data_IF_739341158963
#
_entry.id   IF_739341158963
#
_cell.length_a   1.000
_cell.length_b   1.000
_cell.length_c   1.000
_cell.angle_alpha   90.00
_cell.angle_beta   90.00
_cell.angle_gamma   90.00
#
_symmetry.space_group_name_H-M   'P 1'
#
loop_
_entity.id
_entity.type
_entity.pdbx_description
1 polymer ?
#
# COMPACT_ATOMS: atom_id res chain seq x y z
N UNK A 1 10.61 -26.85 -16.22
CA UNK A 1 10.70 -25.65 -14.65
C UNK A 1 9.54 -26.47 -14.34
N UNK A 2 9.81 -25.99 -12.72
CA UNK A 2 8.97 -27.39 -12.03
C UNK A 2 7.34 -25.70 -12.23
N UNK A 3 5.93 -26.79 -12.24
CA UNK A 3 4.53 -25.94 -12.79
C UNK A 3 4.23 -25.24 -11.28
N UNK A 4 4.20 -23.71 -11.34
CA UNK A 4 3.96 -23.30 -10.14
C UNK A 4 2.50 -23.60 -9.92
N UNK A 5 1.90 -24.15 -8.87
CA UNK A 5 0.74 -24.28 -8.45
C UNK A 5 0.38 -24.19 -7.01
N UNK A 6 -1.15 -23.56 -6.64
CA UNK A 6 -1.54 -22.68 -5.92
C UNK A 6 -2.70 -23.88 -5.29
N UNK A 7 -2.94 -23.94 -4.04
CA UNK A 7 -4.14 -25.17 -3.54
C UNK A 7 -5.40 -24.75 -3.86
N UNK A 8 -6.13 -25.11 -4.76
CA UNK A 8 -7.19 -24.56 -4.58
C UNK A 8 -8.25 -25.34 -3.37
N UNK A 9 -9.46 -24.39 -2.72
CA UNK A 9 -9.96 -24.65 -1.68
C UNK A 9 -11.79 -24.46 -1.86
N UNK A 10 -12.20 -25.02 -1.52
CA UNK A 10 -13.59 -24.86 -1.77
C UNK A 10 -14.34 -23.66 -1.02
N UNK A 11 -15.58 -23.13 -0.93
CA UNK A 11 -16.48 -22.09 -0.04
C UNK A 11 -16.54 -22.69 1.03
N UNK A 12 -16.50 -24.17 1.53
CA UNK A 12 -16.46 -24.75 2.72
C UNK A 12 -15.22 -24.72 3.60
N UNK A 13 -14.06 -24.38 3.03
CA UNK A 13 -12.56 -24.66 3.45
C UNK A 13 -12.19 -25.92 3.41
N UNK A 14 -12.42 -26.65 2.50
CA UNK A 14 -11.83 -28.19 1.97
C UNK A 14 -11.04 -28.05 0.39
N UNK A 15 -10.23 -29.05 0.80
CA UNK A 15 -8.80 -28.73 -0.60
C UNK A 15 -9.88 -29.52 -1.89
N UNK A 16 -10.15 -29.13 -2.54
CA UNK A 16 -10.75 -29.24 -4.21
C UNK A 16 -9.74 -29.45 -4.96
N UNK A 17 -8.58 -29.34 -5.01
CA UNK A 17 -7.32 -29.60 -5.88
C UNK A 17 -6.30 -28.61 -5.62
N UNK A 18 -5.99 -28.40 -7.33
CA UNK A 18 -4.34 -27.59 -7.21
C UNK A 18 -5.13 -26.24 -8.52
N UNK A 19 -4.43 -25.53 -8.55
CA UNK A 19 -4.51 -24.32 -9.60
C UNK A 19 -3.36 -23.90 -10.19
N UNK A 20 -3.28 -24.12 -11.42
CA UNK A 20 -1.59 -23.50 -12.05
C UNK A 20 -1.52 -21.99 -12.32
N UNK A 21 -0.32 -21.48 -11.45
CA UNK A 21 -0.10 -19.84 -11.76
C UNK A 21 0.47 -19.49 -12.62
N UNK A 22 0.75 -18.64 -13.59
CA UNK A 22 1.33 -17.87 -14.56
C UNK A 22 3.03 -17.74 -14.07
N UNK A 23 3.95 -18.34 -14.39
CA UNK A 23 5.58 -18.35 -14.31
C UNK A 23 5.63 -16.92 -15.06
N UNK A 24 5.38 -16.53 -15.50
CA UNK A 24 5.78 -15.03 -15.84
C UNK A 24 5.30 -13.70 -14.55
N UNK A 25 4.68 -14.24 -13.54
CA UNK A 25 3.44 -13.13 -12.57
C UNK A 25 4.56 -13.57 -11.49
N UNK A 26 4.11 -14.75 -11.24
CA UNK A 26 4.51 -15.40 -10.04
C UNK A 26 5.55 -16.63 -9.98
N UNK A 27 6.09 -16.73 -11.24
CA UNK A 27 7.91 -17.34 -11.25
C UNK A 27 9.00 -16.43 -11.73
N UNK A 28 9.32 -14.89 -11.61
CA UNK A 28 10.46 -14.28 -11.63
C UNK A 28 10.79 -14.25 -10.65
N UNK A 29 12.14 -13.68 -10.62
CA UNK A 29 12.92 -13.51 -9.79
C UNK A 29 13.13 -12.46 -8.92
N UNK A 30 12.82 -11.93 -7.77
CA UNK A 30 12.40 -11.12 -7.05
C UNK A 30 13.45 -9.87 -6.79
N UNK A 31 13.18 -8.61 -7.99
CA UNK A 31 14.36 -7.36 -7.82
C UNK A 31 13.84 -6.38 -6.89
N UNK A 32 14.71 -6.88 -5.43
CA UNK A 32 14.08 -6.14 -4.35
C UNK A 32 14.27 -4.63 -4.32
N UNK A 33 15.51 -4.40 -4.99
CA UNK A 33 15.55 -2.98 -4.89
C UNK A 33 14.42 -1.89 -5.74
N UNK A 34 13.54 -2.67 -7.22
CA UNK A 34 12.35 -2.14 -7.53
C UNK A 34 11.10 -2.14 -6.46
N UNK A 35 11.21 -3.24 -5.84
CA UNK A 35 10.22 -3.31 -4.60
C UNK A 35 10.34 -2.33 -3.86
N UNK A 36 11.62 -2.13 -3.27
CA UNK A 36 11.45 -1.42 -2.02
C UNK A 36 11.48 0.12 -2.33
N UNK A 37 12.19 0.67 -3.57
CA UNK A 37 12.14 1.78 -4.09
C UNK A 37 10.44 2.13 -4.16
N UNK A 38 9.74 1.19 -5.28
CA UNK A 38 8.43 1.56 -5.39
C UNK A 38 7.56 1.37 -3.85
N UNK A 39 7.54 0.82 -2.98
CA UNK A 39 7.04 0.55 -2.02
C UNK A 39 7.36 1.91 -1.00
N UNK A 40 8.43 2.28 -0.78
CA UNK A 40 8.96 3.44 -0.29
C UNK A 40 8.35 5.19 -1.10
N UNK A 41 8.03 5.08 -2.44
CA UNK A 41 7.49 5.64 -3.21
C UNK A 41 5.84 6.37 -2.97
N UNK A 42 5.50 4.74 -2.74
CA UNK A 42 3.62 4.33 -1.74
C UNK A 42 3.60 4.44 -0.32
N UNK A 43 4.36 4.46 0.21
CA UNK A 43 4.17 4.93 1.72
C UNK A 43 4.63 6.42 1.71
N UNK A 44 6.00 7.17 1.27
CA UNK A 44 5.72 8.74 0.86
C UNK A 44 4.42 9.40 0.75
N UNK A 45 3.85 8.94 -0.63
CA UNK A 45 2.82 9.18 -1.39
C UNK A 45 1.78 9.42 -0.24
N UNK A 46 1.32 8.39 0.86
CA UNK A 46 -0.03 8.28 1.71
C UNK A 46 0.41 9.06 2.66
N UNK A 47 1.56 9.84 2.87
CA UNK A 47 1.44 11.11 3.65
C UNK A 47 0.67 12.68 3.03
N UNK A 48 0.23 13.21 4.48
CA UNK A 48 -1.07 14.06 4.26
C UNK A 48 0.17 15.20 3.96
N UNK A 49 1.08 15.35 4.95
CA UNK A 49 2.28 16.53 4.62
C UNK A 49 1.73 18.12 5.08
N UNK A 50 0.45 17.97 5.80
CA UNK A 50 0.03 19.22 6.43
C UNK A 50 0.86 20.03 7.64
N UNK A 51 2.20 19.46 8.01
CA UNK A 51 2.73 20.34 9.00
C UNK A 51 2.69 21.32 8.18
N UNK A 52 2.77 22.93 9.39
CA UNK A 52 3.24 24.00 9.30
C UNK A 52 3.08 24.85 10.60
N UNK A 53 4.48 25.26 10.46
CA UNK A 53 4.73 26.64 11.84
C UNK A 53 5.00 27.89 10.88
N UNK A 54 4.16 28.88 12.01
CA UNK A 54 4.31 30.00 11.52
C UNK A 54 5.95 30.81 11.20
N UNK A 55 6.14 31.17 10.28
CA UNK A 55 7.65 31.98 10.05
C UNK A 55 7.55 33.40 10.76
N UNK A 56 8.57 34.25 10.92
CA UNK A 56 8.22 35.59 11.46
C UNK A 56 7.36 36.25 10.89
N UNK A 57 7.04 36.33 9.32
CA UNK A 57 6.40 36.97 8.94
C UNK A 57 4.65 36.57 9.32
N UNK A 58 4.78 35.24 9.24
CA UNK A 58 3.37 34.99 9.65
C UNK A 58 2.56 35.47 11.03
N UNK A 59 3.38 35.63 12.09
CA UNK A 59 3.45 35.53 13.13
C UNK A 59 2.95 36.91 13.53
N UNK A 60 1.64 36.94 13.90
CA UNK A 60 0.90 38.44 14.92
C UNK A 60 1.64 39.50 15.51
N UNK A 61 1.76 40.75 15.09
CA UNK A 61 2.58 41.73 16.27
C UNK A 61 3.51 42.22 15.29
N UNK A 62 4.62 42.98 16.30
CA UNK A 62 5.91 43.65 15.89
C UNK A 62 6.39 44.42 14.87
N UNK A 63 6.58 44.52 13.74
CA UNK A 63 6.36 46.22 12.63
C UNK A 63 7.47 47.35 13.08
N UNK A 64 6.99 47.30 14.73
CA UNK A 64 7.90 48.80 15.19
C UNK A 64 9.32 48.30 15.76
N UNK A 65 10.43 48.49 15.43
CA UNK A 65 11.85 48.29 16.09
C UNK A 65 11.98 48.31 17.81
N UNK A 66 12.26 46.92 18.70
CA UNK A 66 12.68 47.19 19.62
C UNK A 66 12.66 48.38 20.25
N UNK A 67 13.95 48.96 20.06
CA UNK A 67 14.47 50.07 20.36
C UNK A 67 15.69 50.58 19.37
N UNK A 68 16.24 51.67 19.45
CA UNK A 68 17.10 52.37 18.80
C UNK A 68 18.36 51.75 18.54
N UNK A 69 19.03 52.01 17.26
CA UNK A 69 20.01 51.27 16.86
C UNK A 69 21.38 51.11 17.84
N UNK A 70 21.90 51.98 18.43
CA UNK A 70 22.77 52.55 19.35
C UNK A 70 22.24 53.03 20.45
N UNK A 71 23.35 53.36 21.53
CA UNK A 71 22.91 54.23 22.96
C UNK A 71 21.93 53.07 23.53
N UNK A 72 21.95 51.97 23.57
CA UNK A 72 20.94 51.25 25.05
C UNK A 72 21.63 50.33 25.49
N UNK A 73 22.87 50.35 25.44
CA UNK A 73 23.61 48.83 25.64
C UNK A 73 23.03 47.41 25.65
N UNK A 74 22.09 47.36 24.89
CA UNK A 74 21.41 45.51 24.74
C UNK A 74 21.55 45.52 23.30
N UNK A 75 21.55 44.02 22.86
CA UNK A 75 22.22 43.60 21.58
C UNK A 75 21.19 44.44 20.32
N UNK A 76 21.44 43.89 19.40
CA UNK A 76 20.91 44.58 17.94
C UNK A 76 19.47 43.90 17.87
N UNK A 77 18.38 44.34 17.60
CA UNK A 77 16.92 43.70 17.32
C UNK A 77 16.69 44.50 16.28
N UNK A 78 15.82 43.61 15.34
CA UNK A 78 15.20 44.65 14.26
C UNK A 78 13.60 44.17 14.58
N UNK A 79 13.11 43.32 15.18
CA UNK A 79 11.90 42.51 15.52
C UNK A 79 11.53 42.19 16.35
N UNK A 80 10.47 41.37 17.55
CA UNK A 80 10.45 40.99 18.23
C UNK A 80 9.85 39.74 17.89
N UNK A 81 9.60 39.51 16.33
CA UNK A 81 8.98 38.46 15.93
C UNK A 81 10.18 37.08 15.49
N UNK A 82 11.21 38.28 15.73
CA UNK A 82 12.40 36.83 15.47
C UNK A 82 12.74 36.04 16.18
N UNK A 83 13.43 34.75 15.26
CA UNK A 83 12.92 33.52 16.18
C UNK A 83 14.24 32.85 17.09
N UNK A 84 14.86 34.27 17.74
CA UNK A 84 15.47 34.43 18.72
C UNK A 84 14.49 34.52 20.40
N UNK A 85 13.12 35.02 19.59
CA UNK A 85 12.58 35.72 20.78
C UNK A 85 11.66 34.36 21.48
N UNK A 86 10.87 34.82 22.41
CA UNK A 86 9.92 33.97 22.61
C UNK A 86 8.98 34.21 21.91
N UNK A 87 7.59 33.89 21.70
CA UNK A 87 6.81 33.83 20.48
C UNK A 87 6.70 34.26 20.04
N UNK A 88 8.62 34.32 19.17
CA UNK A 88 8.48 34.43 17.51
C UNK A 88 8.93 33.19 16.74
N UNK A 89 8.38 33.87 15.17
CA UNK A 89 8.60 32.69 14.54
C UNK A 89 9.70 31.56 13.91
N UNK A 90 9.28 30.65 13.59
CA UNK A 90 10.21 29.57 13.19
C UNK A 90 11.30 30.10 12.28
N UNK A 91 12.25 29.36 12.61
CA UNK A 91 13.20 29.51 10.92
C UNK A 91 13.01 29.02 10.20
N UNK A 92 13.22 27.46 10.41
CA UNK A 92 12.98 26.68 9.49
C UNK A 92 12.57 25.15 9.81
N UNK A 93 11.42 25.73 10.32
CA UNK A 93 10.00 25.13 10.75
C UNK A 93 9.48 24.03 9.50
N UNK A 94 8.62 23.34 9.74
CA UNK A 94 7.94 22.32 8.73
C UNK A 94 6.62 22.99 7.94
N UNK A 95 7.03 23.02 6.38
CA UNK A 95 5.98 24.01 5.66
C UNK A 95 4.83 22.81 4.97
N UNK A 96 3.38 22.77 4.62
CA UNK A 96 3.24 22.03 3.99
C UNK A 96 3.76 21.71 2.49
N UNK A 97 4.08 20.34 1.83
CA UNK A 97 4.54 20.41 0.89
C UNK A 97 3.74 18.58 0.28
N UNK A 98 4.09 18.08 -0.84
CA UNK A 98 3.80 16.39 -1.23
C UNK A 98 5.10 16.11 -1.13
N UNK A 99 4.82 14.94 -0.51
CA UNK A 99 5.49 13.50 -0.65
C UNK A 99 5.60 12.67 -1.58
N UNK A 100 4.62 12.95 -2.34
CA UNK A 100 4.83 12.53 -3.91
C UNK A 100 5.79 12.12 -4.76
N UNK A 101 6.30 10.73 -5.02
CA UNK A 101 7.40 10.18 -5.43
C UNK A 101 7.08 9.72 -7.12
N UNK A 102 7.18 10.08 -8.10
CA UNK A 102 6.88 9.60 -9.24
C UNK A 102 7.32 8.16 -9.72
N UNK A 103 7.13 6.79 -9.78
CA UNK A 103 7.57 5.65 -10.30
C UNK A 103 6.52 5.40 -11.75
N UNK A 104 7.64 4.90 -12.37
CA UNK A 104 7.33 4.21 -13.89
C UNK A 104 6.55 3.56 -13.60
N UNK A 105 5.35 2.89 -14.69
CA UNK A 105 4.30 1.97 -14.44
C UNK A 105 5.34 0.60 -14.85
N UNK A 106 6.17 0.51 -15.81
CA UNK A 106 7.32 -0.81 -15.66
C UNK A 106 7.61 -1.27 -14.25
N UNK A 107 8.09 -0.32 -13.57
CA UNK A 107 8.69 -0.39 -12.43
C UNK A 107 7.51 -1.03 -11.51
N UNK A 108 6.49 -0.40 -11.20
CA UNK A 108 5.47 -1.02 -10.20
C UNK A 108 4.74 -2.37 -10.62
N UNK A 109 4.61 -2.81 -12.32
CA UNK A 109 4.60 -3.87 -12.12
C UNK A 109 5.63 -5.17 -11.81
N UNK A 110 7.19 -4.78 -12.31
CA UNK A 110 7.89 -5.07 -11.83
C UNK A 110 8.41 -5.77 -10.14
N UNK A 111 7.90 -4.57 -9.68
CA UNK A 111 7.75 -4.80 -8.00
C UNK A 111 6.52 -5.85 -7.60
N UNK A 112 5.25 -5.50 -8.33
CA UNK A 112 4.30 -6.33 -8.09
C UNK A 112 4.49 -7.66 -8.65
N UNK A 113 4.71 -8.27 -9.67
CA UNK A 113 5.48 -9.20 -9.81
C UNK A 113 6.47 -9.93 -8.93
N UNK A 114 7.29 -9.08 -8.65
CA UNK A 114 8.63 -9.75 -7.33
C UNK A 114 7.92 -9.90 -6.18
N UNK A 115 6.62 -9.22 -5.78
CA UNK A 115 6.28 -9.40 -4.21
C UNK A 115 5.41 -10.84 -4.25
N UNK A 116 4.64 -10.94 -5.48
CA UNK A 116 4.08 -12.19 -5.87
C UNK A 116 4.77 -13.64 -6.06
N UNK A 117 5.88 -13.34 -6.74
CA UNK A 117 6.75 -14.14 -6.53
C UNK A 117 7.66 -15.30 -5.43
N UNK A 118 7.79 -13.99 -4.80
CA UNK A 118 7.93 -14.00 -3.14
C UNK A 118 7.20 -15.05 -2.56
N UNK A 119 6.07 -14.32 -2.51
CA UNK A 119 4.42 -15.15 -2.02
C UNK A 119 4.42 -16.54 -2.51
N UNK A 120 4.54 -16.84 -3.61
CA UNK A 120 4.70 -17.95 -4.49
C UNK A 120 5.79 -19.33 -3.58
N UNK A 121 6.75 -18.12 -4.08
CA UNK A 121 8.23 -19.43 -3.21
C UNK A 121 7.83 -20.01 -2.26
N UNK A 122 7.23 -18.96 -0.95
CA UNK A 122 7.23 -19.51 0.33
C UNK A 122 5.88 -20.18 0.52
N UNK A 123 4.98 -20.84 -0.93
CA UNK A 123 3.91 -21.39 -0.77
C UNK A 123 2.21 -20.62 0.03
N UNK A 124 2.65 -19.46 0.12
CA UNK A 124 1.81 -18.61 0.56
C UNK A 124 0.95 -18.07 -0.27
N UNK A 125 0.20 -18.86 -1.69
CA UNK A 125 -0.83 -18.45 -2.18
C UNK A 125 -1.65 -19.36 -2.18
N UNK A 126 -3.09 -18.77 -2.45
CA UNK A 126 -4.28 -19.39 -2.05
C UNK A 126 -5.28 -19.09 -2.99
N UNK A 127 -5.99 -20.46 -3.49
CA UNK A 127 -7.23 -19.91 -4.40
C UNK A 127 -8.56 -20.52 -3.94
N UNK A 128 -9.22 -19.97 -4.14
CA UNK A 128 -10.73 -20.01 -3.60
C UNK A 128 -11.70 -20.25 -4.12
N UNK A 129 -12.60 -21.13 -4.31
CA UNK A 129 -14.24 -21.06 -4.78
C UNK A 129 -14.95 -20.11 -4.85
N UNK A 130 -15.75 -19.65 -5.67
CA UNK A 130 -16.64 -18.27 -5.21
C UNK A 130 -17.81 -18.76 -3.92
N UNK A 131 -17.42 -17.56 -3.01
CA UNK A 131 -17.78 -17.84 -1.39
C UNK A 131 -19.05 -17.30 -1.61
N UNK A 132 -20.27 -18.55 -2.01
CA UNK A 132 -21.41 -17.91 -1.89
C UNK A 132 -22.13 -17.85 -0.74
N UNK A 133 -21.79 -17.06 0.46
CA UNK A 133 -22.88 -17.13 1.55
C UNK A 133 -23.92 -16.05 1.48
N UNK A 134 -24.93 -16.77 2.16
CA UNK A 134 -26.73 -15.86 2.08
C UNK A 134 -26.71 -14.74 2.68
N UNK A 135 -25.48 -14.70 3.95
CA UNK A 135 -25.83 -13.76 4.94
C UNK A 135 -24.31 -13.37 5.24
N UNK A 136 -24.07 -11.99 5.84
CA UNK A 136 -22.64 -11.35 6.27
C UNK A 136 -22.36 -11.89 7.76
N UNK A 137 -21.51 -13.02 8.22
CA UNK A 137 -21.48 -13.01 9.45
C UNK A 137 -19.77 -13.03 9.44
N UNK A 138 -19.01 -12.56 10.03
CA UNK A 138 -17.34 -12.64 10.54
C UNK A 138 -17.49 -13.96 11.49
N UNK A 139 -18.22 -14.44 12.31
CA UNK A 139 -17.72 -15.81 12.66
C UNK A 139 -17.41 -17.22 11.56
N UNK A 140 -18.68 -17.00 10.81
CA UNK A 140 -18.46 -18.23 9.35
C UNK A 140 -16.95 -17.65 8.61
N UNK A 141 -16.44 -16.47 8.24
CA UNK A 141 -15.35 -15.81 7.81
C UNK A 141 -13.64 -16.49 8.80
N UNK A 142 -14.17 -16.36 9.64
CA UNK A 142 -13.13 -16.44 10.61
C UNK A 142 -13.02 -18.43 11.02
N UNK A 143 -13.93 -18.89 11.03
CA UNK A 143 -14.26 -20.30 11.24
C UNK A 143 -13.47 -20.64 9.82
N UNK A 144 -13.57 -20.08 8.96
CA UNK A 144 -13.27 -20.44 7.32
C UNK A 144 -12.04 -20.49 7.42
N UNK A 145 -11.29 -19.24 7.83
CA UNK A 145 -9.60 -19.17 7.70
C UNK A 145 -9.15 -20.11 8.45
N UNK A 146 -9.75 -20.39 9.70
CA UNK A 146 -9.09 -21.67 11.04
C UNK A 146 -8.94 -22.96 10.36
N UNK A 147 -10.01 -23.48 9.37
CA UNK A 147 -10.17 -24.55 8.31
C UNK A 147 -9.20 -24.21 7.70
N UNK A 148 -8.66 -23.41 6.51
CA UNK A 148 -7.80 -23.43 5.83
C UNK A 148 -6.25 -23.16 6.82
N UNK A 149 -6.16 -23.07 8.10
CA UNK A 149 -4.74 -22.54 8.48
C UNK A 149 -4.30 -21.48 8.51
N UNK A 150 -5.16 -20.27 8.74
CA UNK A 150 -4.42 -19.34 7.93
C UNK A 150 -5.04 -18.29 9.28
N UNK A 151 -4.21 -18.52 10.02
CA UNK A 151 -3.87 -17.75 11.45
C UNK A 151 -3.26 -16.49 11.11
N UNK A 152 -2.70 -15.87 10.38
CA UNK A 152 -1.64 -15.07 10.33
C UNK A 152 -1.99 -13.49 9.84
N UNK A 153 -1.67 -12.63 9.18
CA UNK A 153 -2.18 -11.74 8.30
C UNK A 153 -2.50 -11.92 6.77
N UNK A 154 -3.90 -12.15 6.18
CA UNK A 154 -4.25 -12.52 5.48
C UNK A 154 -4.84 -11.50 4.48
N UNK A 155 -4.27 -11.10 3.12
CA UNK A 155 -4.84 -10.58 1.82
C UNK A 155 -5.75 -10.92 1.29
N UNK A 156 -6.87 -11.18 1.50
CA UNK A 156 -8.24 -11.49 0.87
C UNK A 156 -8.18 -10.15 -1.06
N UNK A 157 -8.22 -11.25 -2.13
CA UNK A 157 -8.56 -10.57 -3.23
C UNK A 157 -9.44 -10.74 -3.95
N UNK A 158 -10.63 -9.74 -3.88
CA UNK A 158 -11.75 -10.00 -3.97
C UNK A 158 -11.69 -9.24 -5.71
N UNK A 159 -12.77 -9.56 -7.24
CA UNK A 159 -13.19 -9.36 -8.16
C UNK A 159 -13.73 -7.66 -8.11
N UNK A 160 -14.89 -7.74 -7.27
CA UNK A 160 -15.70 -6.51 -6.32
C UNK A 160 -15.51 -6.55 -4.65
N UNK A 161 -15.05 -5.56 -4.43
CA UNK A 161 -14.91 -5.26 -2.56
C UNK A 161 -15.68 -4.60 -2.62
N UNK A 162 -17.70 -5.61 -2.91
CA UNK A 162 -18.62 -5.58 -2.15
C UNK A 162 -19.50 -6.50 -2.13
N UNK A 163 -20.27 -6.93 -1.38
CA UNK A 163 -21.38 -8.00 -0.99
C UNK A 163 -20.81 -9.00 0.47
N UNK A 164 -21.61 -9.89 0.20
CA UNK A 164 -21.44 -10.46 1.80
C UNK A 164 -20.36 -10.95 1.95
N UNK A 165 -19.47 -11.46 1.17
CA UNK A 165 -18.34 -12.11 1.75
C UNK A 165 -16.99 -10.85 2.14
N UNK A 166 -17.36 -9.73 1.23
CA UNK A 166 -16.55 -8.25 1.52
C UNK A 166 -17.15 -7.88 3.09
N UNK A 167 -18.17 -7.62 3.40
CA UNK A 167 -18.93 -7.63 4.78
C UNK A 167 -18.49 -8.49 5.73
N UNK A 168 -18.51 -9.85 5.74
CA UNK A 168 -17.84 -10.90 6.49
C UNK A 168 -16.40 -10.45 6.98
N UNK A 169 -15.64 -10.37 5.92
CA UNK A 169 -14.10 -10.19 6.13
C UNK A 169 -13.72 -9.05 6.69
N UNK A 170 -14.40 -7.76 6.57
CA UNK A 170 -13.81 -6.26 6.42
C UNK A 170 -14.04 -5.97 8.01
N UNK A 171 -13.96 -6.85 8.86
CA UNK A 171 -14.16 -6.93 10.35
C UNK A 171 -12.95 -7.02 11.42
N UNK A 172 -12.04 -8.03 10.16
CA UNK A 172 -11.13 -9.62 11.02
C UNK A 172 -10.06 -8.20 10.77
N UNK A 173 -9.50 -7.69 12.04
CA UNK A 173 -8.07 -6.99 12.37
C UNK A 173 -6.92 -7.43 11.22
N UNK A 174 -6.98 -8.64 11.02
CA UNK A 174 -5.70 -9.29 10.59
C UNK A 174 -5.85 -9.94 9.19
N UNK A 175 -7.24 -9.11 8.59
CA UNK A 175 -7.86 -9.62 6.96
C UNK A 175 -7.46 -8.63 6.67
N UNK A 176 -6.55 -7.93 5.05
CA UNK A 176 -7.21 -6.91 4.42
C UNK A 176 -8.14 -7.40 3.56
N UNK A 177 -8.80 -6.69 2.64
CA UNK A 177 -9.48 -6.88 1.17
C UNK A 177 -9.14 -5.86 0.78
N UNK A 178 -9.15 -6.58 -1.01
CA UNK A 178 -8.58 -5.65 -1.81
C UNK A 178 -9.33 -5.98 -2.96
N UNK A 179 -9.67 -5.12 -4.21
CA UNK A 179 -9.80 -5.72 -5.69
C UNK A 179 -8.71 -5.79 -6.46
N UNK A 180 -8.92 -7.23 -7.34
CA UNK A 180 -7.70 -7.53 -7.93
C UNK A 180 -7.14 -6.39 -8.69
N UNK A 181 -8.35 -4.85 -9.28
CA UNK A 181 -7.29 -4.08 -10.16
C UNK A 181 -6.41 -3.58 -9.71
N UNK A 182 -6.65 -3.16 -7.60
CA UNK A 182 -6.39 -2.72 -7.24
C UNK A 182 -4.86 -3.02 -5.95
N UNK A 183 -4.63 -3.94 -6.60
CA UNK A 183 -3.75 -4.72 -5.82
C UNK A 183 -2.21 -4.12 -5.73
N UNK A 184 -1.70 -3.84 -5.09
CA UNK A 184 -0.31 -3.32 -4.66
C UNK A 184 0.72 -4.21 -3.87
N UNK A 185 2.00 -3.76 -4.76
CA UNK A 185 2.61 -4.65 -3.65
C UNK A 185 3.40 -4.43 -2.41
N UNK A 186 2.60 -3.40 -1.76
CA UNK A 186 2.79 -2.69 -0.35
C UNK A 186 1.59 -4.07 0.20
N UNK A 187 0.09 -4.13 -0.31
CA UNK A 187 -0.50 -4.93 0.69
C UNK A 187 -0.26 -6.29 0.43
N UNK A 188 0.83 -6.85 -0.56
CA UNK A 188 0.95 -8.04 -0.81
C UNK A 188 2.54 -8.39 0.08
N UNK A 189 3.36 -7.24 0.33
CA UNK A 189 4.22 -7.48 1.51
C UNK A 189 3.65 -7.62 2.94
N UNK A 190 2.56 -7.11 3.21
CA UNK A 190 2.40 -6.71 4.69
C UNK A 190 1.31 -8.45 4.81
N UNK A 191 0.80 -9.09 3.87
CA UNK A 191 0.24 -10.25 4.06
C UNK A 191 1.46 -11.01 3.85
N UNK A 192 0.94 -12.25 4.94
CA UNK A 192 1.46 -13.45 5.37
C UNK A 192 1.00 -14.12 3.98
N UNK A 193 -0.16 -14.26 3.85
CA UNK A 193 -0.86 -15.23 2.99
C UNK A 193 -1.95 -14.31 2.03
N UNK A 194 -1.81 -14.65 0.92
CA UNK A 194 -2.60 -14.50 -0.33
C UNK A 194 -3.52 -15.52 -0.18
N UNK A 195 -5.15 -14.74 -0.33
CA UNK A 195 -6.24 -15.38 -0.50
C UNK A 195 -6.73 -15.06 -2.39
N UNK A 196 -6.80 -15.55 -3.07
CA UNK A 196 -7.50 -15.08 -4.38
C UNK A 196 -8.97 -15.77 -4.52
N UNK A 197 -10.02 -14.97 -4.41
CA UNK A 197 -11.26 -15.57 -4.78
C UNK A 197 -11.28 -15.84 -6.39
N UNK A 198 -12.62 -16.77 -6.37
CA UNK A 198 -12.53 -17.23 -8.07
C UNK A 198 -12.70 -15.83 -8.86
N UNK A 199 -11.79 -16.30 -10.02
CA UNK A 199 -12.09 -15.07 -11.10
C UNK A 199 -10.72 -14.28 -11.03
N UNK A 200 -10.25 -13.91 -9.74
CA UNK A 200 -9.55 -12.87 -9.17
C UNK A 200 -8.08 -12.80 -9.76
N UNK A 201 -7.22 -14.69 -9.81
CA UNK A 201 -6.44 -14.69 -10.54
C UNK A 201 -5.91 -13.89 -11.49
N UNK A 202 -6.78 -14.72 -12.78
CA UNK A 202 -6.56 -14.45 -14.25
C UNK A 202 -6.66 -12.79 -14.02
N UNK A 203 -7.62 -12.06 -13.38
CA UNK A 203 -7.59 -10.35 -13.26
C UNK A 203 -5.84 -10.02 -13.25
N UNK A 204 -5.49 -10.51 -11.76
CA UNK A 204 -3.81 -9.84 -11.17
C UNK A 204 -2.44 -10.09 -12.35
N UNK A 205 -2.93 -11.97 -12.92
CA UNK A 205 -2.32 -12.34 -14.36
C UNK A 205 -2.25 -10.83 -15.33
N UNK A 206 -3.29 -11.11 -15.09
CA UNK A 206 -3.63 -9.81 -16.80
C UNK A 206 -3.04 -8.33 -15.88
N UNK A 207 -3.19 -7.77 -15.35
CA UNK A 207 -2.43 -6.70 -14.46
C UNK A 207 -0.98 -6.77 -14.65
N UNK A 208 -0.54 -7.81 -13.88
CA UNK A 208 0.78 -8.48 -14.18
C UNK A 208 1.49 -8.10 -15.70
N UNK A 209 0.63 -9.02 -16.69
CA UNK A 209 1.29 -8.84 -18.05
C UNK A 209 1.06 -7.52 -18.71
N UNK A 210 1.97 -7.05 -19.82
CA UNK A 210 2.38 -6.40 -20.68
C UNK A 210 1.51 -5.52 -21.35
N UNK A 211 1.03 -4.49 -21.45
CA UNK A 211 0.89 -3.54 -22.84
C UNK A 211 1.53 -3.81 -23.41
N UNK A 212 2.35 -4.34 -24.12
CA UNK A 212 2.88 -4.63 -25.43
C UNK A 212 2.85 -4.52 -26.43
N UNK A 213 1.17 -4.55 -26.74
CA UNK A 213 -0.05 -4.08 -27.82
C UNK A 213 -0.13 -3.20 -28.44
N UNK A 214 0.22 -2.49 -27.62
CA UNK A 214 -0.33 -0.56 -28.36
C UNK A 214 1.38 -0.25 -29.04
N UNK A 215 2.03 -0.58 -28.64
CA UNK A 215 3.68 -0.26 -29.85
C UNK A 215 3.83 -0.61 -31.22
N UNK A 216 2.59 -2.00 -31.69
CA UNK A 216 2.89 -2.87 -32.77
C UNK A 216 1.86 -2.31 -33.50
N UNK A 217 1.30 -0.98 -33.23
CA UNK A 217 0.41 -0.86 -34.52
C UNK A 217 0.48 1.24 -34.91
N UNK A 218 2.02 1.34 -34.50
CA UNK A 218 2.48 2.77 -34.82
C UNK A 218 3.54 2.23 -35.16
N UNK A 219 3.71 2.20 -36.81
CA UNK A 219 4.94 1.56 -37.56
C UNK A 219 4.74 1.51 -38.96
#
# INVERSE_FOLDING_TARGET
>A
MAELTAPLYGGDGSLQGERSLDPEVFGITPNLAVLHQVVTAQMAGKRSGTASTKTRAEVRGGGRKPWRQKGTGRARHGSIRSPMWRGGGVAHGPKPRSYHQKTPAKMRRLALRSALSSRASEGAVYAVAPLDWERPRTKAAVAFLDVMGLKGKTLVVMERASGVAHRSFRNIPTVRIIEARYITPYDVLWARDLLFCAGTLEIVEGVGRERESLGARAS
#
